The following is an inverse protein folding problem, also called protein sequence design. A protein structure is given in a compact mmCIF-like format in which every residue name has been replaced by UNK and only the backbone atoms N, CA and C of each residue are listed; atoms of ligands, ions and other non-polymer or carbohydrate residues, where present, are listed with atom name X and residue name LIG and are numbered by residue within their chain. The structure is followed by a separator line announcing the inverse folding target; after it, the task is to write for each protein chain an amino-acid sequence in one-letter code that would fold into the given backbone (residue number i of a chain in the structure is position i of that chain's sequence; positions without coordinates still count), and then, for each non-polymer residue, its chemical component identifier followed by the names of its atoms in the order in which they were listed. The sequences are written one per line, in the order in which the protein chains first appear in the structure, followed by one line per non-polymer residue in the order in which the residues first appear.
data_IF_331607719270
#
_entry.id   IF_331607719270
#
_cell.length_a   1.000
_cell.length_b   1.000
_cell.length_c   1.000
_cell.angle_alpha   90.00
_cell.angle_beta   90.00
_cell.angle_gamma   90.00
#
_symmetry.space_group_name_H-M   'P 1'
#
loop_
_entity.id
_entity.type
_entity.pdbx_description
1 polymer ?
#
# COMPACT_ATOMS: atom_id res chain seq x y z
N UNK A 1 -14.08 18.48 2.39
CA UNK A 1 -12.97 17.67 1.10
C UNK A 1 -12.20 16.18 1.06
N UNK A 2 -11.73 16.16 1.94
CA UNK A 2 -10.91 15.05 2.38
C UNK A 2 -12.19 13.72 2.38
N UNK A 3 -13.44 14.15 3.03
CA UNK A 3 -14.47 13.07 3.05
C UNK A 3 -15.20 12.66 2.27
N UNK A 4 -15.76 13.80 1.17
CA UNK A 4 -15.97 13.56 0.05
C UNK A 4 -15.38 12.91 -0.74
N UNK A 5 -14.05 13.37 -0.77
CA UNK A 5 -12.91 12.65 -1.76
C UNK A 5 -12.90 11.11 -1.21
N UNK A 6 -13.23 10.83 -0.38
CA UNK A 6 -13.03 9.37 0.43
C UNK A 6 -14.57 8.71 0.34
N UNK A 7 -15.34 9.08 0.32
CA UNK A 7 -16.75 8.33 -0.45
C UNK A 7 -16.77 8.41 -1.68
N UNK A 8 -16.47 8.85 -2.40
CA UNK A 8 -16.42 9.14 -4.05
C UNK A 8 -15.50 7.89 -4.34
N UNK A 9 -13.89 7.75 -3.64
CA UNK A 9 -13.16 6.31 -4.01
C UNK A 9 -14.05 5.51 -3.61
N UNK A 10 -14.06 4.99 -2.43
CA UNK A 10 -14.78 3.96 -1.87
C UNK A 10 -15.57 3.81 -2.54
N UNK A 11 -16.36 4.24 -3.45
CA UNK A 11 -18.01 4.13 -3.97
C UNK A 11 -16.81 3.90 -5.84
N UNK A 12 -15.92 3.54 -6.08
CA UNK A 12 -15.03 3.51 -6.78
C UNK A 12 -15.10 4.23 -8.53
N UNK A 13 -15.40 5.65 -7.94
CA UNK A 13 -14.38 6.75 -8.65
C UNK A 13 -13.17 6.71 -8.82
N UNK A 14 -12.60 6.02 -8.92
CA UNK A 14 -10.59 5.87 -8.92
C UNK A 14 -10.49 7.18 -9.50
N UNK A 15 -11.03 7.70 -10.75
CA UNK A 15 -10.64 8.65 -11.13
C UNK A 15 -10.45 9.48 -10.62
N UNK A 16 -11.20 9.91 -9.67
CA UNK A 16 -11.65 11.06 -8.38
C UNK A 16 -11.06 12.62 -9.01
N UNK A 17 -11.95 12.90 -10.22
CA UNK A 17 -11.39 14.26 -10.95
C UNK A 17 -12.24 15.29 -9.86
N UNK A 18 -11.57 16.54 -9.80
CA UNK A 18 -11.55 17.99 -8.69
C UNK A 18 -12.75 18.31 -9.20
N UNK A 19 -13.41 18.18 -10.23
CA UNK A 19 -14.88 18.86 -10.22
C UNK A 19 -15.89 18.13 -9.40
N UNK A 20 -15.78 17.04 -9.24
CA UNK A 20 -16.90 15.69 -9.24
C UNK A 20 -16.42 15.76 -7.22
N UNK A 21 -15.07 15.93 -6.73
CA UNK A 21 -14.76 16.18 -5.26
C UNK A 21 -15.82 17.59 -5.03
N UNK A 22 -15.16 18.71 -5.90
CA UNK A 22 -15.56 19.86 -5.77
C UNK A 22 -17.25 19.91 -5.64
N UNK A 23 -17.79 18.99 -6.22
CA UNK A 23 -19.35 19.15 -6.19
C UNK A 23 -19.98 18.44 -5.38
N UNK A 24 -19.58 17.40 -4.91
CA UNK A 24 -19.46 16.26 -3.39
C UNK A 24 -19.46 17.04 -2.28
N UNK A 25 -18.25 18.16 -2.18
CA UNK A 25 -18.07 19.05 -0.53
C UNK A 25 -18.83 20.09 -0.77
N UNK A 26 -19.90 20.23 -1.75
CA UNK A 26 -19.97 21.83 -1.35
C UNK A 26 -19.30 23.27 -1.35
N UNK A 27 -18.26 23.22 -2.46
CA UNK A 27 -17.36 23.65 -2.65
C UNK A 27 -16.89 24.17 -4.12
N UNK A 28 -16.59 25.35 -4.59
CA UNK A 28 -16.21 26.01 -5.84
C UNK A 28 -14.98 25.03 -5.67
N UNK A 29 -14.36 24.74 -7.09
CA UNK A 29 -13.31 23.95 -7.73
C UNK A 29 -12.11 24.77 -7.23
N UNK A 30 -12.14 25.84 -7.86
CA UNK A 30 -10.94 26.50 -6.97
C UNK A 30 -10.53 26.40 -5.74
N UNK A 31 -11.30 26.63 -4.87
CA UNK A 31 -11.23 26.08 -3.30
C UNK A 31 -10.28 24.88 -3.16
N UNK A 32 -11.10 23.97 -3.58
CA UNK A 32 -9.93 22.42 -3.86
C UNK A 32 -8.37 22.56 -4.30
N UNK A 33 -8.52 23.47 -5.87
CA UNK A 33 -6.90 23.51 -6.32
C UNK A 33 -6.41 23.98 -5.37
N UNK A 34 -6.96 25.30 -4.42
CA UNK A 34 -5.92 25.95 -3.67
C UNK A 34 -5.30 25.25 -2.54
N UNK A 35 -6.10 24.02 -2.44
CA UNK A 35 -5.94 22.71 -0.93
C UNK A 35 -4.86 21.89 -1.37
N UNK A 36 -5.48 21.46 -3.11
CA UNK A 36 -5.05 20.08 -3.33
C UNK A 36 -4.52 20.36 -5.04
N UNK A 37 -3.58 20.95 -5.17
CA UNK A 37 -3.14 21.79 -6.66
C UNK A 37 -2.83 20.67 -7.44
N UNK A 38 -3.04 19.13 -7.53
CA UNK A 38 -3.23 18.04 -8.40
C UNK A 38 -3.52 17.32 -7.92
N UNK A 39 -4.25 16.52 -8.65
CA UNK A 39 -5.16 15.01 -7.98
C UNK A 39 -4.14 14.18 -7.38
N UNK A 40 -3.06 14.27 -7.65
CA UNK A 40 -2.13 13.33 -6.88
C UNK A 40 -1.97 13.86 -5.57
N UNK A 41 -1.36 14.84 -5.01
CA UNK A 41 -1.43 15.13 -4.08
C UNK A 41 -2.74 15.56 -2.84
N UNK A 42 -4.30 15.23 -4.06
CA UNK A 42 -5.44 14.91 -2.72
C UNK A 42 -5.23 13.63 -2.64
N UNK A 43 -4.89 12.47 -3.41
CA UNK A 43 -4.61 11.26 -2.91
C UNK A 43 -3.50 11.01 -2.00
N UNK A 44 -2.31 11.45 -1.88
CA UNK A 44 -1.81 11.56 -1.09
C UNK A 44 -2.25 11.96 0.01
N UNK A 45 -2.86 12.99 0.52
CA UNK A 45 -3.33 13.44 1.30
C UNK A 45 -4.55 12.45 2.41
N UNK A 46 -5.01 12.15 1.01
CA UNK A 46 -5.62 10.97 1.34
C UNK A 46 -5.46 9.71 2.30
N UNK A 47 -4.42 9.49 1.50
CA UNK A 47 -3.69 7.69 1.60
C UNK A 47 -2.73 8.36 2.70
N UNK A 48 -2.44 9.55 3.38
CA UNK A 48 -1.24 9.52 4.23
C UNK A 48 -1.17 8.64 6.11
N UNK A 49 -2.46 8.45 6.34
CA UNK A 49 -3.01 8.20 7.75
C UNK A 49 -3.00 6.43 7.44
N UNK A 50 -3.35 5.42 6.21
CA UNK A 50 -3.04 4.58 6.40
C UNK A 50 -2.05 4.35 5.29
N UNK A 51 -1.01 4.85 5.50
CA UNK A 51 0.93 5.32 4.82
C UNK A 51 0.96 4.96 5.78
N UNK A 52 1.17 6.24 6.70
CA UNK A 52 1.58 5.97 7.95
C UNK A 52 1.21 4.71 9.05
N UNK A 53 0.10 4.06 9.08
CA UNK A 53 -0.04 2.93 9.42
C UNK A 53 0.60 2.07 8.89
N UNK A 54 1.16 1.89 7.94
CA UNK A 54 1.30 0.74 6.87
C UNK A 54 3.22 0.77 7.53
N UNK A 55 3.85 1.99 7.42
CA UNK A 55 5.18 2.00 7.27
C UNK A 55 5.12 1.28 9.04
N UNK A 56 4.38 1.64 9.82
CA UNK A 56 4.35 1.52 11.46
C UNK A 56 4.06 -0.23 11.39
N UNK A 57 3.22 -0.62 10.67
CA UNK A 57 3.34 -1.95 10.40
C UNK A 57 4.54 -3.00 9.68
N UNK A 58 4.95 -2.32 9.08
CA UNK A 58 6.43 -2.98 8.59
C UNK A 58 7.83 -2.44 9.50
N UNK A 59 7.70 -1.75 10.17
CA UNK A 59 8.43 -1.58 11.51
C UNK A 59 8.24 -2.78 12.60
N UNK A 60 6.92 -2.90 13.09
CA UNK A 60 6.63 -3.91 13.67
C UNK A 60 6.80 -5.55 13.61
N UNK A 61 6.86 -5.54 11.95
CA UNK A 61 7.42 -7.12 11.34
C UNK A 61 8.27 -6.69 11.20
N UNK A 62 9.42 -6.19 10.79
CA UNK A 62 10.49 -5.88 10.78
C UNK A 62 11.93 -6.07 12.40
N UNK A 63 10.86 -5.94 13.77
CA UNK A 63 11.18 -6.20 14.74
C UNK A 63 10.75 -7.52 15.37
N UNK A 64 10.12 -8.44 15.03
CA UNK A 64 9.38 -9.43 15.16
C UNK A 64 10.11 -10.85 15.77
N UNK A 65 10.31 -11.15 17.06
CA UNK A 65 10.97 -12.24 17.13
C UNK A 65 10.82 -13.49 15.95
N UNK A 66 9.90 -13.64 15.65
CA UNK A 66 10.00 -14.84 14.80
C UNK A 66 9.54 -14.24 13.06
N UNK A 67 10.78 -14.07 12.04
CA UNK A 67 10.62 -13.47 10.87
C UNK A 67 9.95 -14.04 10.31
N UNK A 68 9.47 -15.42 9.97
CA UNK A 68 8.40 -15.48 9.17
C UNK A 68 6.87 -15.40 9.23
N UNK A 69 6.59 -14.90 10.54
CA UNK A 69 5.80 -14.48 10.99
C UNK A 69 5.49 -12.84 10.29
N UNK A 70 6.63 -12.42 10.44
CA UNK A 70 6.98 -11.33 10.17
C UNK A 70 6.68 -10.91 8.80
N UNK A 71 7.31 -11.59 8.19
CA UNK A 71 6.68 -11.66 6.75
C UNK A 71 5.35 -11.51 6.23
N UNK A 72 5.25 -12.60 6.94
CA UNK A 72 3.98 -13.06 6.21
C UNK A 72 2.31 -12.21 6.85
N UNK A 73 3.25 -11.19 8.24
CA UNK A 73 2.16 -10.25 9.16
C UNK A 73 2.15 -9.31 8.27
N UNK A 74 3.40 -8.55 7.46
CA UNK A 74 3.50 -7.54 6.97
C UNK A 74 2.58 -7.46 5.52
N UNK A 75 2.26 -8.86 4.68
CA UNK A 75 2.20 -8.76 3.17
C UNK A 75 1.03 -9.07 3.73
N UNK A 76 0.21 -9.33 4.93
CA UNK A 76 -1.10 -10.19 4.87
C UNK A 76 -1.66 -8.17 5.03
N UNK A 77 -1.01 -7.60 6.18
CA UNK A 77 -1.87 -6.19 6.29
C UNK A 77 -1.43 -5.34 5.37
N UNK A 78 -0.11 -5.13 4.16
CA UNK A 78 -0.21 -4.49 3.26
C UNK A 78 -1.49 -4.51 2.11
N UNK A 79 -1.83 -6.04 1.75
CA UNK A 79 -2.85 -6.15 1.19
C UNK A 79 -3.84 -5.20 1.82
N UNK A 80 -4.30 -5.96 3.04
CA UNK A 80 -5.57 -5.37 3.21
C UNK A 80 -5.83 -3.99 3.74
N UNK A 81 -4.57 -3.61 4.02
CA UNK A 81 -4.34 -1.86 4.14
C UNK A 81 -5.12 -1.29 2.61
N UNK A 82 -4.39 -2.27 1.61
CA UNK A 82 -5.11 -1.49 -0.37
C UNK A 82 -6.50 -1.65 -0.43
N UNK A 83 -6.89 -2.94 0.26
CA UNK A 83 -8.35 -3.01 0.10
C UNK A 83 -9.21 -2.10 0.89
N UNK A 84 -8.82 -1.28 2.40
CA UNK A 84 -9.56 -0.61 2.35
C UNK A 84 -9.32 0.62 2.16
N UNK A 85 -8.35 0.77 1.94
CA UNK A 85 -8.27 2.50 1.10
C UNK A 85 -7.62 2.46 -0.48
N UNK A 86 -8.47 2.77 -1.24
CA UNK A 86 -8.44 2.64 -2.47
C UNK A 86 -7.40 3.58 -2.70
N UNK A 87 -7.08 4.56 -2.17
CA UNK A 87 -6.08 5.87 -2.40
C UNK A 87 -4.73 5.51 -1.71
N UNK A 88 -4.28 4.46 -0.90
CA UNK A 88 -3.43 3.82 -0.59
C UNK A 88 -2.86 3.15 -1.88
N UNK A 89 -3.45 2.44 -1.83
CA UNK A 89 -3.21 1.65 -3.37
C UNK A 89 -2.97 2.21 -4.82
N UNK A 90 -3.37 3.38 -5.18
CA UNK A 90 -3.08 4.29 -6.58
C UNK A 90 -1.99 4.75 -5.83
N UNK A 91 -1.88 4.95 -4.25
CA UNK A 91 -0.46 5.70 -4.53
C UNK A 91 0.96 4.75 -3.85
N UNK A 92 0.67 4.20 -3.36
CA UNK A 92 1.65 2.71 -3.44
C UNK A 92 2.03 2.28 -5.06
N UNK A 93 1.14 2.03 -6.19
CA UNK A 93 1.78 1.89 -7.68
C UNK A 93 2.39 2.45 -8.23
N UNK A 94 2.08 3.72 -7.52
CA UNK A 94 2.79 5.22 -8.58
C UNK A 94 4.62 5.04 -8.02
N UNK A 95 5.56 5.50 -8.60
CA UNK A 95 7.08 5.29 -8.29
C UNK A 95 7.23 6.97 -7.88
N UNK A 96 6.57 7.55 -8.17
CA UNK A 96 7.00 9.18 -8.22
C UNK A 96 5.75 9.65 -6.79
N UNK A 97 6.00 10.51 -5.79
CA UNK A 97 4.91 11.04 -5.08
C UNK A 97 5.04 13.11 -5.13
N UNK A 98 4.04 13.81 -5.26
CA UNK A 98 4.08 14.85 -5.26
C UNK A 98 4.55 15.68 -3.89
N UNK A 99 3.91 15.07 -3.09
CA UNK A 99 4.33 15.30 -1.22
C UNK A 99 5.33 15.17 -0.66
N UNK A 100 6.59 16.06 0.03
CA UNK A 100 7.13 16.13 0.65
C UNK A 100 6.94 14.82 1.71
N UNK A 101 5.87 14.70 2.72
CA UNK A 101 5.51 13.76 3.65
C UNK A 101 5.74 12.18 2.93
N UNK A 102 4.79 12.34 1.80
CA UNK A 102 4.75 10.70 0.91
C UNK A 102 6.19 10.13 0.93
N UNK A 103 7.11 11.36 0.19
CA UNK A 103 8.46 10.56 0.13
C UNK A 103 8.91 10.29 1.25
N UNK A 104 8.88 11.20 2.49
CA UNK A 104 9.31 10.64 3.68
C UNK A 104 8.89 9.03 4.21
N UNK A 105 7.51 8.36 3.92
CA UNK A 105 6.56 7.61 4.46
C UNK A 105 7.25 7.07 3.55
N UNK A 106 7.60 6.88 2.28
CA UNK A 106 7.65 6.30 0.98
C UNK A 106 9.25 5.50 1.12
N UNK A 107 10.13 6.55 1.69
CA UNK A 107 11.76 5.72 2.24
C UNK A 107 11.74 5.24 3.51
N UNK A 108 10.81 5.78 4.42
CA UNK A 108 10.91 4.80 5.74
C UNK A 108 9.93 3.02 5.85
N UNK A 109 8.80 3.04 4.42
CA UNK A 109 8.32 1.57 4.43
C UNK A 109 9.66 0.94 3.81
N UNK A 110 10.16 1.69 2.76
CA UNK A 110 11.24 1.02 1.60
C UNK A 110 12.35 0.47 3.09
N UNK A 111 13.18 1.24 3.75
CA UNK A 111 14.05 1.01 4.89
C UNK A 111 13.29 -0.38 5.65
N UNK A 112 12.15 -0.22 6.35
CA UNK A 112 11.72 -0.64 7.07
C UNK A 112 11.25 -2.05 6.39
N UNK A 113 11.45 -2.27 5.07
CA UNK A 113 11.18 -3.83 4.45
C UNK A 113 12.76 -4.69 4.07
N UNK A 114 13.43 -3.48 4.37
CA UNK A 114 14.77 -3.74 3.72
C UNK A 114 15.27 -4.63 4.68
N UNK A 115 14.87 -4.21 5.67
CA UNK A 115 15.53 -4.45 7.68
C UNK A 115 14.73 -6.01 7.62
N UNK A 116 13.60 -5.88 7.20
CA UNK A 116 12.75 -7.27 6.93
C UNK A 116 13.13 -8.50 6.53
N UNK A 117 13.81 -8.06 5.12
CA UNK A 117 14.11 -9.17 4.60
C UNK A 117 15.37 -9.50 4.63
N UNK A 118 16.21 -8.59 4.79
CA UNK A 118 17.52 -8.59 5.48
C UNK A 118 17.67 -10.05 6.35
N UNK A 119 16.51 -9.84 7.66
CA UNK A 119 16.74 -10.53 8.56
C UNK A 119 15.73 -12.27 8.09
N UNK A 120 15.31 -12.11 7.23
CA UNK A 120 14.46 -13.42 6.68
C UNK A 120 15.62 -13.76 5.62
N UNK A 121 16.32 -13.47 5.17
CA UNK A 121 17.15 -13.79 4.11
C UNK A 121 18.39 -14.60 5.22
N UNK A 122 18.62 -14.14 5.94
CA UNK A 122 19.83 -14.46 7.04
C UNK A 122 19.16 -15.85 8.16
N UNK A 123 17.43 -15.95 8.00
CA UNK A 123 17.09 -17.11 8.88
C UNK A 123 16.79 -18.29 7.67
N UNK A 124 16.82 -17.91 6.34
CA UNK A 124 16.61 -19.13 5.30
C UNK A 124 14.79 -18.39 5.32
N UNK A 125 14.25 -18.30 5.44
CA UNK A 125 12.25 -17.80 5.31
C UNK A 125 12.57 -17.48 3.83
N UNK A 126 13.17 -16.48 3.46
CA UNK A 126 12.91 -16.07 2.23
C UNK A 126 14.00 -15.86 1.25
N UNK A 127 13.52 -16.55 0.02
CA UNK A 127 14.61 -16.47 -1.16
C UNK A 127 15.45 -15.15 -1.85
N UNK A 128 17.03 -15.92 -1.66
CA UNK A 128 17.92 -14.35 -2.34
C UNK A 128 16.91 -13.93 -3.14
N UNK A 129 17.76 -12.39 -3.43
CA UNK A 129 17.09 -12.09 -4.70
C UNK A 129 15.86 -10.76 -4.77
N UNK A 130 15.02 -11.00 -3.73
CA UNK A 130 13.81 -10.91 -3.62
C UNK A 130 13.65 -9.19 -2.95
N UNK A 131 13.64 -7.97 -3.90
CA UNK A 131 13.81 -7.01 -3.05
C UNK A 131 12.20 -6.34 -2.61
N UNK A 132 12.35 -5.30 -2.14
CA UNK A 132 11.59 -4.47 -1.33
C UNK A 132 10.38 -3.73 -2.70
N UNK A 133 11.46 -3.51 -3.69
CA UNK A 133 10.10 -3.22 -5.31
C UNK A 133 9.77 -4.35 -5.43
N UNK A 134 10.22 -6.02 -5.63
CA UNK A 134 9.70 -6.61 -6.09
C UNK A 134 8.28 -7.01 -5.19
N UNK A 135 8.12 -7.12 -3.71
CA UNK A 135 7.45 -7.31 -2.95
C UNK A 135 6.01 -6.43 -3.25
N UNK A 136 6.31 -4.82 -3.21
CA UNK A 136 5.42 -4.02 -3.67
C UNK A 136 4.89 -4.39 -5.11
N UNK A 137 5.57 -4.95 -6.27
CA UNK A 137 5.23 -5.07 -7.33
C UNK A 137 4.02 -6.59 -7.36
N UNK A 138 4.83 -7.06 -6.40
CA UNK A 138 3.75 -8.49 -6.18
C UNK A 138 2.41 -7.86 -5.58
N UNK A 139 2.41 -7.07 -4.40
CA UNK A 139 1.51 -7.15 -3.59
C UNK A 139 0.26 -6.42 -4.91
N UNK A 140 1.03 -5.00 -5.57
CA UNK A 140 0.19 -4.74 -6.81
C UNK A 140 -0.67 -5.88 -7.27
N UNK A 141 0.01 -6.75 -8.02
CA UNK A 141 -0.18 -7.83 -8.90
C UNK A 141 -1.24 -8.68 -7.84
N UNK A 142 -1.42 -9.11 -6.75
CA UNK A 142 -1.78 -9.96 -5.80
C UNK A 142 -3.24 -9.14 -5.39
N UNK A 143 -3.19 -7.64 -5.05
CA UNK A 143 -4.69 -7.06 -5.17
C UNK A 143 -5.17 -7.06 -6.49
N UNK A 144 -5.19 -6.76 -7.80
CA UNK A 144 -5.59 -7.01 -8.79
C UNK A 144 -6.00 -8.42 -8.91
N UNK A 145 -5.30 -9.39 -8.79
CA UNK A 145 -5.55 -10.62 -8.84
C UNK A 145 -6.92 -11.23 -7.84
N UNK A 146 -6.79 -10.46 -6.57
CA UNK A 146 -8.23 -10.86 -5.85
C UNK A 146 -9.53 -9.86 -6.41
N UNK A 147 -9.39 -9.14 -7.00
CA UNK A 147 -10.43 -8.18 -7.44
C UNK A 147 -10.59 -8.74 -8.58
N UNK A 148 -9.93 -9.76 -9.14
CA UNK A 148 -10.81 -10.91 -10.52
C UNK A 148 -11.34 -12.01 -9.94
N UNK A 149 -10.95 -12.48 -8.69
CA UNK A 149 -11.23 -13.78 -8.15
C UNK A 149 -12.23 -13.10 -6.95
N UNK A 150 -12.97 -12.43 -6.59
CA UNK A 150 -13.41 -12.19 -5.58
C UNK A 150 -12.80 -12.52 -4.33
N UNK A 151 -13.26 -11.96 -3.22
CA UNK A 151 -12.90 -11.66 -2.00
C UNK A 151 -12.43 -12.87 -1.39
N UNK A 152 -13.16 -14.09 -1.53
CA UNK A 152 -12.83 -15.94 -1.34
C UNK A 152 -11.66 -15.99 -1.17
N UNK A 153 -11.06 -15.42 -2.53
CA UNK A 153 -9.73 -15.61 -3.15
C UNK A 153 -8.40 -14.90 -1.96
N UNK A 154 -8.69 -14.11 -1.11
CA UNK A 154 -7.69 -13.56 -0.40
C UNK A 154 -6.80 -14.20 -0.22
N UNK A 155 -6.87 -14.96 1.30
CA UNK A 155 -6.51 -15.42 1.51
C UNK A 155 -5.31 -17.03 0.84
N UNK A 156 -5.96 -17.57 -0.43
CA UNK A 156 -5.44 -18.52 -0.84
C UNK A 156 -4.67 -17.61 -1.58
N UNK A 157 -4.56 -16.71 -2.39
CA UNK A 157 -3.65 -16.22 -3.41
C UNK A 157 -2.17 -15.40 -2.69
N UNK A 158 -2.69 -15.21 -1.06
CA UNK A 158 -1.63 -14.52 -0.44
C UNK A 158 -0.74 -16.22 0.12
N UNK A 159 -1.60 -16.98 0.48
CA UNK A 159 -0.47 -18.21 0.61
C UNK A 159 0.29 -18.76 -0.17
N UNK A 160 -0.50 -18.89 -1.39
CA UNK A 160 0.55 -18.74 -2.87
C UNK A 160 2.03 -18.02 -2.77
N UNK A 161 1.52 -16.48 -2.52
CA UNK A 161 2.94 -15.77 -2.48
C UNK A 161 3.35 -16.07 -1.90
N UNK A 162 3.58 -16.14 -0.53
CA UNK A 162 4.41 -16.18 0.84
C UNK A 162 5.06 -17.80 0.94
N UNK A 163 4.34 -18.67 -0.11
CA UNK A 163 5.07 -19.69 -0.04
C UNK A 163 5.95 -20.09 -1.59
N UNK A 164 5.73 -19.04 -2.62
CA UNK A 164 6.81 -18.59 -3.41
C UNK A 164 7.86 -18.07 -2.96
N UNK A 165 7.58 -17.49 -2.28
CA UNK A 165 8.72 -16.27 -1.42
C UNK A 165 9.83 -17.20 -0.33
N UNK A 166 9.43 -18.06 -0.45
CA UNK A 166 10.37 -19.16 0.48
C UNK A 166 11.38 -19.26 -0.02
N UNK A 167 12.37 -19.74 0.82
CA UNK A 167 13.60 -20.53 0.40
C UNK A 167 13.63 -21.84 -0.30
N UNK A 168 14.07 -22.25 -1.13
CA UNK A 168 13.58 -23.85 -1.75
C UNK A 168 14.13 -24.47 -0.05
N UNK A 169 13.95 -25.87 0.22
CA UNK A 169 14.01 -26.25 1.57
C UNK A 169 15.14 -27.19 0.36
N UNK A 170 16.31 -27.00 1.11
CA UNK A 170 17.50 -27.90 0.67
C UNK A 170 17.76 -29.00 1.09
#
# INVERSE_FOLDING_TARGET
MLRAARDRITAGDLDLPMNAVAKAAGVGVGTVYRHFPTRQVLLESLAAEHFTRLVATADRAAAAPDVAAGVTDLLRSALESQRVDPALALVLARPDAACPETVELGRALTAAVNRLLERARAAGVIRPGITAADIQALLCGLRRAVEVGGDTTTDRYLDVLVRGLRADAG
#
